data_IF_067256723258
#
_entry.id   IF_067256723258
#
_cell.length_a   1.000
_cell.length_b   1.000
_cell.length_c   1.000
_cell.angle_alpha   90.00
_cell.angle_beta   90.00
_cell.angle_gamma   90.00
#
_symmetry.space_group_name_H-M   'P 1'
#
loop_
_entity.id
_entity.type
_entity.pdbx_description
1 polymer ?
#
# COMPACT_ATOMS: atom_id res chain seq x y z
N UNK A 1 11.78 3.25 4.12
CA UNK A 1 11.89 3.86 5.23
C UNK A 1 10.69 3.54 5.52
N UNK A 2 10.79 3.65 6.83
CA UNK A 2 9.10 3.49 8.09
C UNK A 2 8.35 4.95 7.79
N UNK A 3 6.94 4.56 8.38
CA UNK A 3 6.35 5.86 8.35
C UNK A 3 6.99 7.18 9.31
N UNK A 4 7.88 6.52 10.33
CA UNK A 4 7.93 7.54 11.20
C UNK A 4 9.57 7.95 10.71
N UNK A 5 10.54 7.16 9.84
CA UNK A 5 11.71 7.92 9.56
C UNK A 5 11.43 9.22 8.23
N UNK A 6 10.35 9.07 7.34
CA UNK A 6 9.71 9.95 6.43
C UNK A 6 8.97 11.06 6.99
N UNK A 7 8.29 10.82 8.20
CA UNK A 7 7.43 12.15 8.87
C UNK A 7 8.65 12.99 9.32
N UNK A 8 9.78 12.37 10.00
CA UNK A 8 10.22 13.09 11.27
C UNK A 8 11.76 14.00 9.63
N UNK A 9 11.91 13.57 8.60
CA UNK A 9 12.61 13.76 7.35
C UNK A 9 11.87 14.88 7.17
N UNK A 10 10.21 14.57 6.75
CA UNK A 10 9.89 15.43 5.87
C UNK A 10 9.15 16.99 7.05
N UNK A 11 9.23 16.94 8.32
CA UNK A 11 9.38 17.43 9.15
C UNK A 11 10.46 18.73 9.56
N UNK A 12 12.13 18.77 8.71
CA UNK A 12 13.08 19.46 9.51
C UNK A 12 12.93 20.49 10.70
N UNK A 13 12.88 21.47 10.23
CA UNK A 13 12.24 22.18 11.59
C UNK A 13 10.83 22.67 12.54
N UNK A 14 9.91 22.10 11.43
CA UNK A 14 8.95 21.82 12.01
C UNK A 14 8.93 21.35 13.62
N UNK A 15 8.36 22.12 14.04
CA UNK A 15 8.11 21.65 15.51
C UNK A 15 6.32 21.11 15.60
N UNK A 16 6.42 19.90 16.33
CA UNK A 16 5.32 18.99 16.91
C UNK A 16 4.18 20.30 16.94
N UNK A 17 4.50 21.25 17.33
CA UNK A 17 3.37 22.34 17.71
C UNK A 17 3.30 22.87 16.75
N UNK A 18 3.65 23.07 15.67
CA UNK A 18 3.36 24.13 14.72
C UNK A 18 2.93 23.10 13.82
N UNK A 19 3.66 22.08 13.13
CA UNK A 19 2.83 20.86 12.91
C UNK A 19 1.38 20.89 13.02
N UNK A 20 1.08 20.15 14.33
CA UNK A 20 -0.18 20.27 14.68
C UNK A 20 -1.31 21.32 14.27
N UNK A 21 -0.66 22.99 14.95
CA UNK A 21 -1.78 23.91 14.58
C UNK A 21 -1.76 24.31 13.09
N UNK A 22 -0.97 24.01 11.51
CA UNK A 22 -1.27 23.94 10.71
C UNK A 22 -2.18 22.98 9.87
N UNK A 23 -2.21 21.40 10.88
CA UNK A 23 -3.12 20.65 10.31
C UNK A 23 -4.26 20.78 10.69
N UNK A 24 -4.69 21.84 11.79
CA UNK A 24 -5.72 21.94 12.53
C UNK A 24 -6.33 23.61 11.62
N UNK A 25 -5.71 24.04 11.25
CA UNK A 25 -6.10 25.20 10.28
C UNK A 25 -6.47 24.81 9.41
N UNK A 26 -6.07 23.80 8.58
CA UNK A 26 -6.63 22.83 7.02
C UNK A 26 -7.54 22.42 7.79
N UNK A 27 -8.28 22.11 8.55
CA UNK A 27 -9.42 21.57 8.71
C UNK A 27 -9.13 19.82 9.65
N UNK A 28 -8.04 19.97 9.62
CA UNK A 28 -7.88 18.14 10.03
C UNK A 28 -8.00 18.52 11.70
N UNK A 29 -7.84 17.34 12.66
CA UNK A 29 -7.69 17.25 13.98
C UNK A 29 -6.66 16.52 14.48
N UNK A 30 -5.41 17.01 15.05
CA UNK A 30 -4.38 16.52 15.28
C UNK A 30 -4.14 16.93 16.65
N UNK A 31 -3.44 16.16 17.91
CA UNK A 31 -1.98 16.71 18.55
C UNK A 31 -0.94 16.51 18.46
N UNK A 32 -0.59 17.69 18.82
CA UNK A 32 1.26 17.83 18.76
C UNK A 32 1.71 16.49 19.55
N UNK A 33 0.89 16.21 20.61
CA UNK A 33 1.62 15.02 21.25
C UNK A 33 1.66 13.37 20.42
N UNK A 34 0.77 13.58 19.47
CA UNK A 34 0.44 12.09 18.35
C UNK A 34 1.40 12.58 17.53
N UNK A 35 1.41 13.63 17.09
CA UNK A 35 2.92 14.04 15.91
C UNK A 35 4.28 13.21 16.75
N UNK A 36 4.31 13.73 17.90
CA UNK A 36 5.59 13.65 18.59
C UNK A 36 5.79 11.94 18.96
N UNK A 37 5.05 10.97 18.77
CA UNK A 37 4.68 9.44 18.89
C UNK A 37 4.63 8.92 17.52
N UNK A 38 4.37 9.55 16.79
CA UNK A 38 4.25 8.64 15.40
C UNK A 38 5.88 9.52 14.82
N UNK A 39 6.21 10.40 14.68
CA UNK A 39 8.04 10.55 14.30
C UNK A 39 8.96 9.64 15.28
N UNK A 40 8.70 9.43 16.32
CA UNK A 40 9.39 8.57 17.40
C UNK A 40 9.66 7.33 16.86
N UNK A 41 8.21 6.51 15.99
CA UNK A 41 7.73 5.30 15.88
C UNK A 41 6.88 4.65 16.93
N UNK A 42 6.82 5.38 18.40
CA UNK A 42 5.82 4.77 18.55
C UNK A 42 4.81 5.04 18.77
N UNK A 43 3.88 5.14 17.55
CA UNK A 43 2.67 5.04 16.65
C UNK A 43 3.46 5.07 15.43
N UNK A 44 3.02 4.14 14.77
CA UNK A 44 3.26 3.74 13.75
C UNK A 44 2.28 3.35 12.38
N UNK A 45 1.01 3.25 13.08
CA UNK A 45 -0.01 3.01 12.46
C UNK A 45 -0.95 3.66 12.56
N UNK A 46 -1.02 4.75 12.11
CA UNK A 46 -1.42 6.02 11.59
C UNK A 46 -2.86 5.97 10.46
N UNK A 47 -4.03 6.62 10.75
CA UNK A 47 -4.92 6.44 10.03
C UNK A 47 -4.98 7.06 8.79
N UNK A 48 -5.39 6.64 7.69
CA UNK A 48 -5.67 7.32 6.31
C UNK A 48 -5.55 9.15 5.74
N UNK A 49 -6.82 9.42 6.77
CA UNK A 49 -6.95 10.95 7.19
C UNK A 49 -5.93 11.66 7.92
N UNK A 50 -5.12 11.15 9.14
CA UNK A 50 -3.80 11.25 9.14
C UNK A 50 -2.78 11.21 7.98
N UNK A 51 -2.51 10.64 7.58
CA UNK A 51 -1.40 10.75 6.15
C UNK A 51 -1.77 11.52 5.42
N UNK A 52 -2.78 12.06 5.01
CA UNK A 52 -3.32 13.10 4.12
C UNK A 52 -3.41 14.52 4.96
N UNK A 53 -3.63 14.66 6.19
CA UNK A 53 -3.76 15.82 7.15
C UNK A 53 -2.02 16.43 6.91
N UNK A 54 -1.34 15.24 7.41
CA UNK A 54 -0.19 15.42 7.51
C UNK A 54 0.42 15.55 6.16
N UNK A 55 0.60 15.07 5.08
CA UNK A 55 1.28 15.72 3.86
C UNK A 55 0.49 16.90 3.32
N UNK A 56 -0.65 17.20 3.25
CA UNK A 56 -1.29 18.67 3.09
C UNK A 56 -0.61 19.83 3.66
N UNK A 57 -0.55 19.43 5.34
CA UNK A 57 0.04 20.67 6.45
C UNK A 57 1.92 20.47 5.92
N UNK A 58 2.49 19.40 5.38
CA UNK A 58 3.99 19.62 4.81
C UNK A 58 3.82 19.85 3.43
N UNK A 59 3.09 20.13 2.46
CA UNK A 59 2.90 20.82 1.17
C UNK A 59 3.06 19.59 0.41
N UNK A 60 3.38 18.55 0.89
CA UNK A 60 3.77 16.89 -0.02
C UNK A 60 2.79 16.23 -0.26
N UNK A 61 3.03 15.30 -1.42
CA UNK A 61 2.05 14.27 -2.04
C UNK A 61 1.71 12.71 -0.84
N UNK A 62 0.57 12.54 -0.47
CA UNK A 62 0.59 11.69 0.69
C UNK A 62 1.00 10.62 0.44
N UNK A 63 1.70 10.37 -1.11
CA UNK A 63 2.06 8.94 -1.19
C UNK A 63 3.36 8.38 -0.74
N UNK A 64 4.50 9.60 -0.77
CA UNK A 64 5.78 9.40 0.29
C UNK A 64 5.85 8.49 1.04
N UNK A 65 4.73 8.56 2.33
CA UNK A 65 4.69 8.27 3.32
C UNK A 65 4.68 6.21 3.23
N UNK A 66 4.55 6.09 1.83
CA UNK A 66 4.08 4.49 1.80
C UNK A 66 5.14 4.39 0.42
N UNK A 67 6.21 5.20 0.04
CA UNK A 67 7.23 4.73 -0.55
C UNK A 67 6.95 5.18 -2.52
N UNK A 68 5.51 5.95 -2.53
CA UNK A 68 5.60 7.18 -3.77
C UNK A 68 6.07 8.51 -3.83
N UNK A 69 5.51 9.09 -4.46
CA UNK A 69 6.17 10.42 -5.11
C UNK A 69 6.05 11.62 -3.93
N UNK A 70 7.30 12.31 -3.21
CA UNK A 70 6.94 13.43 -2.97
C UNK A 70 6.51 14.62 -3.53
N UNK A 71 6.70 14.65 -4.79
CA UNK A 71 6.27 16.39 -5.06
C UNK A 71 4.62 16.24 -5.45
N UNK A 72 4.24 17.38 -5.02
CA UNK A 72 2.74 18.01 -4.87
C UNK A 72 2.41 18.82 -6.20
N UNK A 73 1.57 18.35 -7.17
CA UNK A 73 1.89 19.63 -8.46
C UNK A 73 0.71 20.77 -8.17
N UNK A 74 1.19 21.87 -8.94
CA UNK A 74 0.30 23.17 -8.67
C UNK A 74 -1.38 22.29 -9.17
N UNK A 75 -2.40 22.71 -8.03
CA UNK A 75 -3.65 22.66 -7.86
C UNK A 75 -3.86 21.32 -7.89
N UNK A 76 -3.25 20.05 -7.18
CA UNK A 76 -3.90 19.10 -6.99
C UNK A 76 -4.02 18.80 -5.79
N UNK A 77 -4.67 17.58 -5.63
CA UNK A 77 -5.60 17.38 -4.27
C UNK A 77 -5.81 16.06 -4.01
N UNK A 78 -3.88 15.41 -4.00
CA UNK A 78 -3.95 13.74 -4.03
C UNK A 78 -5.01 13.33 -2.28
N UNK A 79 -5.35 12.34 -2.74
CA UNK A 79 -5.75 11.57 -1.33
C UNK A 79 -6.54 10.21 -1.89
N UNK A 80 -6.95 9.26 -0.51
CA UNK A 80 -7.85 8.14 -0.63
C UNK A 80 -8.34 7.57 -2.14
N UNK A 81 -8.44 6.52 -2.91
CA UNK A 81 -9.17 6.28 -4.44
C UNK A 81 -9.55 5.35 -3.95
N UNK A 82 -10.87 5.27 -3.17
CA UNK A 82 -11.92 3.96 -3.02
C UNK A 82 -11.99 3.30 -4.45
N UNK A 83 -12.52 4.30 -5.50
CA UNK A 83 -11.92 3.38 -7.02
C UNK A 83 -11.31 2.56 -6.92
N UNK A 84 -10.07 3.09 -6.86
CA UNK A 84 -8.48 2.37 -7.16
C UNK A 84 -8.67 1.05 -6.55
N UNK A 85 -9.15 1.06 -5.17
CA UNK A 85 -9.36 -0.26 -4.32
C UNK A 85 -10.49 -1.41 -5.18
N UNK A 86 -11.32 -0.66 -5.93
CA UNK A 86 -12.66 -1.03 -6.05
C UNK A 86 -12.16 -1.73 -7.61
N UNK A 87 -11.33 -0.96 -7.66
CA UNK A 87 -10.31 -1.51 -9.80
C UNK A 87 -10.03 -3.21 -9.45
N UNK A 88 -9.18 -3.24 -8.23
CA UNK A 88 -8.41 -4.05 -8.30
C UNK A 88 -9.25 -5.54 -7.26
N UNK A 89 -10.44 -5.07 -6.99
CA UNK A 89 -11.34 -6.41 -6.41
C UNK A 89 -12.00 -7.00 -6.83
N UNK A 90 -11.25 -8.67 -7.31
CA UNK A 90 -11.79 -9.66 -7.25
C UNK A 90 -12.56 -10.60 -6.34
N UNK A 91 -13.54 -11.18 -6.04
CA UNK A 91 -13.93 -12.45 -5.39
C UNK A 91 -14.16 -12.05 -3.85
N UNK A 92 -14.41 -12.24 -3.00
CA UNK A 92 -15.28 -12.63 -1.90
C UNK A 92 -14.21 -11.39 -0.36
N UNK A 93 -14.63 -10.33 -0.01
CA UNK A 93 -14.30 -9.60 0.86
C UNK A 93 -13.61 -10.72 1.89
N UNK A 94 -14.68 -11.83 2.27
CA UNK A 94 -13.77 -12.82 3.37
C UNK A 94 -12.72 -13.47 3.58
N UNK A 95 -12.28 -13.98 1.93
CA UNK A 95 -10.86 -14.71 1.45
C UNK A 95 -9.83 -13.22 1.85
N UNK A 96 -9.90 -12.09 1.16
CA UNK A 96 -9.16 -10.98 1.36
C UNK A 96 -8.67 -10.75 2.48
N UNK A 97 -10.03 -10.67 3.70
CA UNK A 97 -9.92 -10.75 5.31
C UNK A 97 -9.07 -11.74 5.66
N UNK A 98 -9.21 -12.89 5.30
CA UNK A 98 -8.18 -14.11 5.68
C UNK A 98 -7.27 -13.98 5.41
N UNK A 99 -6.63 -13.53 4.78
CA UNK A 99 -5.33 -13.40 3.66
C UNK A 99 -4.46 -12.45 4.21
N UNK A 100 -5.06 -10.90 4.90
CA UNK A 100 -4.58 -10.09 5.28
C UNK A 100 -4.24 -10.02 6.85
N UNK A 101 -5.17 -10.74 7.43
CA UNK A 101 -5.23 -11.20 8.89
C UNK A 101 -5.54 -9.68 9.58
N UNK A 102 -5.44 -8.72 9.71
CA UNK A 102 -5.48 -7.54 9.72
C UNK A 102 -6.34 -6.56 10.11
N UNK A 103 -7.57 -7.11 9.23
CA UNK A 103 -8.43 -6.60 8.66
C UNK A 103 -9.98 -7.59 8.43
N UNK A 104 -11.38 -6.97 8.71
CA UNK A 104 -12.40 -7.75 8.58
C UNK A 104 -12.87 -7.82 7.34
N UNK A 105 -13.23 -8.85 6.68
CA UNK A 105 -14.15 -8.86 5.68
C UNK A 105 -15.73 -7.97 5.52
N UNK A 106 -16.03 -7.05 6.26
CA UNK A 106 -17.19 -6.65 6.97
C UNK A 106 -16.45 -4.77 6.27
N UNK A 107 -15.63 -4.77 7.27
CA UNK A 107 -14.69 -3.46 7.24
C UNK A 107 -14.10 -3.43 5.66
N UNK A 108 -13.87 -4.20 4.59
CA UNK A 108 -13.47 -4.06 3.89
C UNK A 108 -14.51 -4.03 2.31
N UNK A 109 -16.06 -4.37 3.07
CA UNK A 109 -16.94 -4.04 2.40
C UNK A 109 -17.47 -2.63 2.04
N UNK A 110 -17.25 -1.91 3.56
CA UNK A 110 -17.43 -0.83 3.93
C UNK A 110 -16.32 0.20 3.15
N UNK A 111 -15.38 -0.06 2.82
CA UNK A 111 -14.13 0.92 2.04
C UNK A 111 -14.90 0.37 0.64
N UNK A 112 -15.02 -0.50 0.24
CA UNK A 112 -15.60 -0.40 -1.92
C UNK A 112 -16.64 0.30 -1.79
N UNK A 113 -18.21 -0.07 -1.18
CA UNK A 113 -18.94 0.95 -0.98
C UNK A 113 -18.72 2.23 -0.94
N UNK A 114 -17.66 2.48 0.29
CA UNK A 114 -17.41 3.67 0.39
C UNK A 114 -18.19 4.66 1.66
N UNK A 115 -18.85 3.36 2.44
CA UNK A 115 -19.43 3.60 3.91
C UNK A 115 -18.48 3.95 5.28
N UNK A 116 -17.37 2.99 5.20
CA UNK A 116 -16.40 3.86 5.66
C UNK A 116 -15.15 4.10 4.43
N UNK A 117 -14.44 5.27 4.87
CA UNK A 117 -12.94 5.78 4.10
C UNK A 117 -11.90 6.07 4.48
N UNK A 118 -11.48 5.56 5.61
CA UNK A 118 -11.02 5.93 6.87
C UNK A 118 -9.76 4.79 7.00
N UNK A 119 -9.06 3.49 6.24
CA UNK A 119 -8.24 2.66 6.71
C UNK A 119 -7.19 3.14 7.44
N UNK A 120 -6.42 2.15 7.99
CA UNK A 120 -5.21 2.53 8.93
C UNK A 120 -4.08 2.26 7.75
N UNK A 121 -2.95 2.43 7.99
CA UNK A 121 -1.59 2.47 7.01
C UNK A 121 -1.60 0.62 7.27
N UNK A 122 -1.54 -0.14 8.26
CA UNK A 122 -1.28 -1.51 7.99
C UNK A 122 -2.62 -2.06 7.17
N UNK A 123 -3.26 -1.48 7.19
CA UNK A 123 -4.85 -2.07 5.98
C UNK A 123 -4.49 -1.89 4.91
N UNK A 124 -3.69 -0.32 4.53
CA UNK A 124 -3.60 -0.27 2.98
C UNK A 124 -2.16 -0.80 2.72
N UNK A 125 -1.38 -0.93 3.47
CA UNK A 125 -0.22 -2.27 3.46
C UNK A 125 -0.57 -3.37 3.19
N UNK A 126 -1.65 -3.62 3.73
CA UNK A 126 -2.04 -5.17 3.40
C UNK A 126 -3.30 -5.42 2.35
N UNK A 127 -3.68 -4.33 1.92
CA UNK A 127 -4.53 -4.42 0.70
C UNK A 127 -3.99 -4.06 -0.66
N UNK A 128 -2.26 -3.56 -0.29
CA UNK A 128 -1.32 -3.22 -1.35
C UNK A 128 -0.51 -4.58 -1.58
N UNK A 129 -0.45 -5.36 -0.10
CA UNK A 129 0.63 -6.46 -0.36
C UNK A 129 -0.38 -7.72 -1.00
N UNK A 130 -1.88 -7.90 -0.77
CA UNK A 130 -2.97 -9.07 -1.25
C UNK A 130 -2.93 -8.60 -2.71
N UNK A 131 -3.26 -7.45 -2.86
CA UNK A 131 -3.24 -7.29 -4.70
C UNK A 131 -2.37 -6.92 -5.69
N UNK A 132 -0.59 -6.89 -4.87
CA UNK A 132 0.11 -7.03 -5.69
C UNK A 132 0.71 -5.76 -6.11
N UNK A 133 -0.32 -4.54 -5.69
CA UNK A 133 0.03 -3.30 -6.23
C UNK A 133 0.99 -2.35 -5.08
N UNK A 134 1.59 -1.22 -6.07
CA UNK A 134 2.40 -0.76 -4.60
C UNK A 134 1.19 0.09 -3.75
N UNK A 135 1.70 0.49 -2.15
CA UNK A 135 0.70 1.21 -1.54
C UNK A 135 0.40 2.45 -1.96
N UNK A 136 1.44 3.02 -3.08
CA UNK A 136 1.10 4.71 -3.47
C UNK A 136 0.32 4.52 -4.64
N UNK A 137 -0.45 3.73 -4.98
CA UNK A 137 -1.61 3.10 -5.93
C UNK A 137 -2.44 3.99 -5.59
N UNK A 138 -3.09 3.86 -4.09
CA UNK A 138 -4.29 4.60 -3.41
C UNK A 138 -4.59 5.69 -3.25
N UNK A 139 -3.02 6.15 -3.30
CA UNK A 139 -2.85 7.70 -3.09
C UNK A 139 -2.61 8.44 -4.12
N UNK A 140 -1.91 7.94 -5.52
CA UNK A 140 -1.83 8.46 -6.63
C UNK A 140 -2.11 8.12 -8.01
N UNK A 141 -2.85 8.94 -8.97
CA UNK A 141 -3.76 8.72 -9.71
C UNK A 141 -2.67 8.68 -11.37
N UNK A 142 -1.49 8.54 -10.87
CA UNK A 142 -0.43 8.26 -12.22
C UNK A 142 0.14 6.87 -11.85
N UNK A 143 -0.21 6.48 -10.89
CA UNK A 143 0.23 5.47 -10.72
C UNK A 143 -1.07 4.36 -11.42
N UNK A 144 -1.09 3.67 -12.93
CA UNK A 144 -2.19 3.12 -13.33
C UNK A 144 -1.62 1.14 -13.39
N UNK A 145 -2.08 0.62 -13.14
CA UNK A 145 -2.16 -1.25 -12.79
C UNK A 145 -2.62 -1.54 -14.33
N UNK A 146 -1.81 -2.22 -14.82
CA UNK A 146 -2.54 -2.99 -15.76
C UNK A 146 -3.01 -4.03 -15.73
N UNK A 147 -4.52 -4.13 -15.17
CA UNK A 147 -5.33 -5.06 -14.99
C UNK A 147 -5.20 -6.11 -15.68
N UNK A 148 -5.05 -6.33 -16.89
CA UNK A 148 -4.69 -7.20 -17.30
C UNK A 148 -3.55 -8.10 -17.42
N UNK A 149 -2.21 -7.34 -16.98
CA UNK A 149 -1.49 -8.10 -16.85
C UNK A 149 -1.41 -8.69 -15.26
N UNK A 150 -2.05 -7.91 -14.33
CA UNK A 150 -2.20 -8.58 -13.01
C UNK A 150 -3.47 -9.53 -13.11
N UNK A 151 -4.40 -9.96 -13.48
CA UNK A 151 -5.07 -10.89 -14.29
C UNK A 151 -4.41 -11.91 -14.51
N UNK A 152 -3.16 -11.63 -15.73
CA UNK A 152 -2.44 -12.84 -16.06
C UNK A 152 -1.50 -13.22 -14.67
N UNK A 153 -0.78 -12.51 -13.84
CA UNK A 153 0.18 -12.48 -12.60
C UNK A 153 -0.76 -13.56 -11.71
N UNK A 154 -1.86 -13.15 -11.50
CA UNK A 154 -2.89 -14.02 -10.68
C UNK A 154 -3.27 -15.60 -11.30
N UNK A 155 -3.40 -15.38 -12.35
CA UNK A 155 -3.94 -17.09 -13.12
C UNK A 155 -2.40 -17.41 -13.08
N UNK A 156 -1.52 -16.87 -13.43
CA UNK A 156 -0.44 -17.90 -13.53
C UNK A 156 0.32 -17.80 -11.69
N UNK A 157 -0.22 -17.91 -10.89
CA UNK A 157 0.35 -17.66 -9.68
C UNK A 157 1.44 -17.40 -8.46
N UNK A 158 1.94 -16.08 -9.65
CA UNK A 158 3.04 -15.12 -8.85
C UNK A 158 2.85 -14.42 -7.77
N UNK A 159 1.51 -13.53 -7.95
CA UNK A 159 1.37 -13.19 -6.54
C UNK A 159 0.87 -13.84 -5.34
N UNK A 160 0.72 -15.32 -5.02
CA UNK A 160 0.56 -16.42 -4.07
C UNK A 160 2.16 -16.81 -4.05
N UNK A 161 3.02 -16.94 -4.76
CA UNK A 161 4.03 -16.85 -4.71
C UNK A 161 4.94 -16.13 -4.20
N UNK A 162 4.80 -14.61 -4.40
CA UNK A 162 5.35 -14.07 -4.01
C UNK A 162 5.21 -13.44 -2.25
N UNK A 163 3.77 -13.83 -2.20
CA UNK A 163 3.32 -13.25 -0.54
C UNK A 163 3.82 -14.83 -0.05
N UNK A 164 4.26 -15.91 -0.16
CA UNK A 164 4.63 -16.82 0.47
C UNK A 164 6.20 -17.30 0.97
N UNK A 165 7.25 -16.38 -0.24
CA UNK A 165 8.15 -16.01 -0.15
C UNK A 165 8.81 -14.85 0.86
N UNK A 166 7.82 -13.93 1.11
CA UNK A 166 8.01 -13.15 1.91
C UNK A 166 7.30 -13.60 3.45
N UNK A 167 7.20 -14.61 3.57
CA UNK A 167 6.38 -14.91 4.74
C UNK A 167 7.91 -16.10 5.03
N UNK A 168 8.12 -17.33 4.01
CA UNK A 168 9.05 -17.75 4.51
C UNK A 168 10.43 -17.86 4.54
N UNK A 169 10.51 -16.16 3.49
CA UNK A 169 12.05 -16.15 3.68
C UNK A 169 12.27 -14.35 3.62
N UNK A 170 11.81 -14.47 5.03
CA UNK A 170 11.79 -12.71 5.51
C UNK A 170 13.44 -11.99 5.50
N UNK A 171 14.30 -12.81 5.90
CA UNK A 171 15.57 -12.41 5.33
C UNK A 171 15.90 -11.90 4.46
N UNK A 172 15.45 -12.16 3.19
CA UNK A 172 15.80 -12.13 1.58
C UNK A 172 15.43 -10.29 1.48
N UNK A 173 16.66 -9.80 1.06
CA UNK A 173 16.00 -8.49 0.90
C UNK A 173 15.43 -8.29 -0.24
N UNK A 174 14.90 -7.04 -0.43
CA UNK A 174 13.82 -6.44 -1.27
C UNK A 174 14.39 -6.59 -3.12
N UNK A 175 15.59 -6.57 -3.17
CA UNK A 175 16.02 -6.68 -4.12
C UNK A 175 16.22 -7.90 -4.72
N UNK A 176 16.70 -9.31 -3.64
CA UNK A 176 16.60 -10.41 -4.06
C UNK A 176 15.27 -10.91 -4.32
N UNK A 177 14.39 -10.48 -3.81
CA UNK A 177 12.52 -10.68 -4.04
C UNK A 177 12.19 -10.50 -5.16
N UNK A 178 12.49 -9.42 -5.63
CA UNK A 178 12.53 -8.74 -6.69
C UNK A 178 13.16 -9.70 -7.83
N UNK A 179 14.14 -9.62 -8.23
CA UNK A 179 14.97 -11.14 -8.59
C UNK A 179 14.46 -12.27 -8.90
N UNK A 180 13.95 -12.96 -7.76
CA UNK A 180 13.20 -14.30 -8.19
C UNK A 180 12.13 -14.03 -8.22
N UNK A 181 11.12 -12.84 -7.86
CA UNK A 181 9.54 -12.77 -8.74
C UNK A 181 9.94 -12.72 -10.30
N UNK A 182 10.37 -11.83 -10.55
CA UNK A 182 11.16 -11.31 -12.06
C UNK A 182 11.69 -12.88 -12.80
N UNK A 183 12.53 -13.72 -11.84
CA UNK A 183 13.16 -14.77 -13.10
C UNK A 183 12.26 -15.95 -13.17
N UNK A 184 10.66 -16.09 -12.12
CA UNK A 184 9.30 -16.73 -12.30
C UNK A 184 8.76 -16.56 -13.44
N UNK A 185 8.28 -15.30 -13.07
CA UNK A 185 7.29 -14.46 -14.12
C UNK A 185 8.37 -14.34 -15.61
N UNK A 186 8.84 -14.68 -15.76
CA UNK A 186 9.98 -14.41 -17.10
C UNK A 186 10.00 -16.29 -17.64
N UNK A 187 10.01 -17.07 -16.37
CA UNK A 187 9.86 -18.59 -16.74
C UNK A 187 8.48 -18.91 -17.12
N UNK A 188 7.66 -17.97 -16.94
CA UNK A 188 5.82 -18.14 -16.96
C UNK A 188 5.32 -17.73 -18.00
N UNK A 189 5.81 -16.37 -18.66
CA UNK A 189 5.99 -15.83 -19.86
C UNK A 189 6.91 -16.57 -20.99
N UNK A 190 7.76 -17.22 -20.86
CA UNK A 190 8.28 -18.28 -21.86
C UNK A 190 7.92 -19.62 -21.97
N UNK A 191 6.85 -19.99 -21.29
CA UNK A 191 6.13 -21.77 -21.43
C UNK A 191 4.83 -21.49 -21.91
N UNK A 192 4.14 -20.61 -22.44
CA UNK A 192 2.90 -20.41 -23.47
C UNK A 192 2.88 -21.60 -24.47
N UNK A 193 3.63 -22.13 -24.47
CA UNK A 193 3.72 -23.04 -25.72
C UNK A 193 4.20 -24.66 -25.69
N UNK A 194 4.33 -25.22 -24.35
CA UNK A 194 4.64 -26.46 -23.75
C UNK A 194 3.37 -26.97 -23.05
N UNK A 195 2.37 -27.50 -22.94
CA UNK A 195 2.01 -28.58 -22.38
C UNK A 195 3.00 -29.69 -21.40
N UNK A 196 2.83 -29.13 -19.85
CA UNK A 196 3.65 -30.36 -19.46
C UNK A 196 3.31 -31.48 -19.02
N UNK A 197 3.41 -32.50 -19.60
CA UNK A 197 3.32 -33.82 -20.01
C UNK A 197 3.93 -34.66 -18.78
N UNK A 198 3.63 -34.65 -17.49
CA UNK A 198 4.03 -35.50 -16.30
C UNK A 198 3.87 -36.86 -16.72
N UNK A 199 4.97 -37.51 -17.58
CA UNK A 199 5.51 -38.81 -17.85
C UNK A 199 5.04 -39.65 -16.73
N UNK A 200 4.16 -40.44 -16.22
CA UNK A 200 4.26 -41.69 -15.53
C UNK A 200 5.49 -42.54 -15.32
N UNK A 201 6.78 -42.48 -14.36
CA UNK A 201 7.46 -43.65 -14.52
C UNK A 201 6.90 -45.04 -14.30
N UNK A 202 7.01 -46.05 -15.30
CA UNK A 202 6.78 -47.48 -15.48
C UNK A 202 7.44 -48.26 -14.15
#
# INVERSE_FOLDING_TARGET
>A
MSFAEVLDELCGDWTNVALAAEVNRRGGEIGHGYIAQLRRGRKDNPTRRTIEDLAGALGVHPACFVGGRRELRPGERPGWRPAALRSLFEGSPEDVAEAIGSISGSYIRELLTGVSDNPRLRHILGLAEYFGVPPAYFFDEELEVDQGELAALRELGVIEFATRLAERAPHLTPKTRSAAIRAVTEALRTKEGERWDFGAPE
#
